data_IF_779310797776
#
_entry.id   IF_779310797776
#
_cell.length_a   1.000
_cell.length_b   1.000
_cell.length_c   1.000
_cell.angle_alpha   90.00
_cell.angle_beta   90.00
_cell.angle_gamma   90.00
#
_symmetry.space_group_name_H-M   'P 1'
#
loop_
_entity.id
_entity.type
_entity.pdbx_description
1 polymer ?
#
# COMPACT_ATOMS: atom_id res chain seq x y z
N UNK A 1 -31.31 4.22 2.29
CA UNK A 1 -31.70 2.57 1.93
C UNK A 1 -30.39 1.68 1.48
N UNK A 2 -30.01 2.43 0.38
CA UNK A 2 -28.62 1.25 -0.32
C UNK A 2 -27.73 1.80 1.15
N UNK A 3 -27.44 2.78 1.79
CA UNK A 3 -26.53 2.61 3.00
C UNK A 3 -26.32 1.62 3.65
N UNK A 4 -27.79 1.38 4.10
CA UNK A 4 -28.26 0.36 5.11
C UNK A 4 -27.97 -1.22 4.80
N UNK A 5 -28.45 -1.03 3.56
CA UNK A 5 -28.07 -2.37 2.29
C UNK A 5 -26.45 -2.83 3.10
N UNK A 6 -25.59 -2.05 2.46
CA UNK A 6 -24.39 -2.38 2.35
C UNK A 6 -23.63 -2.39 3.18
N UNK A 7 -24.14 -1.39 4.71
CA UNK A 7 -23.64 -1.83 5.87
C UNK A 7 -24.03 -3.27 6.59
N UNK A 8 -25.05 -4.14 6.40
CA UNK A 8 -24.88 -5.51 6.39
C UNK A 8 -24.30 -6.43 6.27
N UNK A 9 -23.91 -5.80 5.08
CA UNK A 9 -23.17 -6.98 3.98
C UNK A 9 -21.58 -6.71 4.77
N UNK A 10 -21.16 -5.85 4.70
CA UNK A 10 -19.61 -5.41 4.91
C UNK A 10 -18.91 -4.95 6.82
N UNK A 11 -20.23 -4.64 7.49
CA UNK A 11 -20.45 -4.96 8.90
C UNK A 11 -19.72 -3.47 9.36
N UNK A 12 -19.97 -2.48 8.52
CA UNK A 12 -19.86 -0.83 8.81
C UNK A 12 -20.98 -0.11 9.37
N UNK A 13 -20.63 0.90 10.12
CA UNK A 13 -22.04 1.45 10.23
C UNK A 13 -22.43 2.04 9.17
N UNK A 14 -23.98 2.47 8.93
CA UNK A 14 -23.99 3.02 7.90
C UNK A 14 -23.91 4.44 7.97
N UNK A 15 -24.09 5.17 8.92
CA UNK A 15 -23.52 6.77 9.45
C UNK A 15 -21.97 7.11 8.70
N UNK A 16 -20.90 5.82 8.72
CA UNK A 16 -19.73 6.10 8.42
C UNK A 16 -19.54 5.96 7.09
N UNK A 17 -20.30 4.98 6.53
CA UNK A 17 -20.65 5.10 4.96
C UNK A 17 -21.72 6.43 4.49
N UNK A 18 -22.04 7.07 5.18
CA UNK A 18 -23.05 8.43 4.40
C UNK A 18 -21.74 9.62 4.51
N UNK A 19 -21.11 9.40 5.70
CA UNK A 19 -20.45 10.62 5.53
C UNK A 19 -18.65 10.35 4.68
N UNK A 20 -18.44 9.35 4.51
CA UNK A 20 -17.73 9.12 3.11
C UNK A 20 -18.17 9.45 1.94
N UNK A 21 -19.17 9.29 2.07
CA UNK A 21 -20.09 9.39 0.58
C UNK A 21 -20.17 11.23 0.25
N UNK A 22 -20.49 11.88 1.24
CA UNK A 22 -21.22 13.38 1.34
C UNK A 22 -19.52 14.10 1.41
N UNK A 23 -18.06 13.48 2.14
CA UNK A 23 -16.92 13.94 1.97
C UNK A 23 -15.96 14.19 0.51
N UNK A 24 -16.35 12.58 0.12
CA UNK A 24 -15.82 12.40 -1.53
C UNK A 24 -17.00 13.09 -2.79
N UNK A 25 -17.53 13.53 -2.21
CA UNK A 25 -18.49 14.24 -3.61
C UNK A 25 -17.82 15.34 -4.16
N UNK A 26 -17.35 15.31 -5.02
CA UNK A 26 -16.12 16.10 -5.79
C UNK A 26 -17.31 16.76 -7.58
N UNK A 27 -18.30 16.30 -7.52
CA UNK A 27 -18.81 16.42 -8.70
C UNK A 27 -20.34 15.31 -8.75
N UNK A 28 -21.39 16.17 -10.15
CA UNK A 28 -22.36 15.10 -10.18
C UNK A 28 -22.19 13.58 -10.74
N UNK A 29 -20.87 13.19 -11.23
CA UNK A 29 -20.92 12.12 -11.82
C UNK A 29 -19.39 11.55 -11.71
N UNK A 30 -18.81 11.53 -10.40
CA UNK A 30 -18.03 10.91 -9.85
C UNK A 30 -17.79 10.02 -8.90
N UNK A 31 -17.96 8.93 -9.28
CA UNK A 31 -17.94 7.48 -8.21
C UNK A 31 -17.05 8.42 -6.70
N UNK A 32 -17.72 7.75 -6.02
CA UNK A 32 -16.91 8.11 -4.71
C UNK A 32 -16.70 6.45 -3.85
N UNK A 33 -15.90 6.10 -3.59
CA UNK A 33 -15.45 5.27 -3.56
C UNK A 33 -15.68 5.09 -1.60
N UNK A 34 -16.91 4.31 -1.37
CA UNK A 34 -17.87 4.31 -0.37
C UNK A 34 -17.12 3.87 0.66
N UNK A 35 -16.25 2.43 -0.20
CA UNK A 35 -15.94 1.31 0.88
C UNK A 35 -14.64 0.66 0.67
N UNK A 36 -13.75 -0.05 1.22
CA UNK A 36 -12.21 -0.50 0.67
C UNK A 36 -11.75 -1.46 1.51
N UNK A 37 -11.27 -2.78 0.68
CA UNK A 37 -10.78 -3.78 0.95
C UNK A 37 -12.36 -4.88 1.63
N UNK A 38 -13.10 -4.88 0.95
CA UNK A 38 -14.29 -5.41 1.08
C UNK A 38 -14.50 -6.93 1.59
N UNK A 39 -13.21 -7.44 1.34
CA UNK A 39 -13.16 -9.00 0.87
C UNK A 39 -13.97 -9.60 -0.32
N UNK A 40 -13.69 -10.67 -0.60
CA UNK A 40 -13.96 -11.40 -1.80
C UNK A 40 -15.41 -11.39 -1.09
N UNK A 41 -16.22 -12.39 -0.13
CA UNK A 41 -17.27 -12.85 0.02
C UNK A 41 -18.69 -11.60 0.22
N UNK A 42 -18.40 -10.51 0.20
CA UNK A 42 -19.09 -9.51 0.80
C UNK A 42 -19.03 -8.46 -0.68
N UNK A 43 -17.68 -9.00 -1.78
CA UNK A 43 -17.80 -8.44 -3.03
C UNK A 43 -18.95 -9.26 -3.79
N UNK A 44 -19.01 -10.40 -3.94
CA UNK A 44 -19.62 -11.53 -4.22
C UNK A 44 -21.42 -10.95 -3.92
N UNK A 45 -21.44 -10.96 -2.50
CA UNK A 45 -22.71 -10.67 -1.71
C UNK A 45 -23.31 -9.39 -2.69
N UNK A 46 -22.81 -8.33 -2.94
CA UNK A 46 -22.94 -7.08 -3.09
C UNK A 46 -22.99 -6.75 -4.83
N UNK A 47 -22.35 -8.25 -5.26
CA UNK A 47 -22.97 -7.82 -7.09
C UNK A 47 -23.70 -8.75 -7.36
N UNK A 48 -24.83 -9.57 -6.20
CA UNK A 48 -25.51 -10.53 -6.96
C UNK A 48 -27.02 -9.38 -6.52
N UNK A 49 -26.82 -8.45 -5.54
CA UNK A 49 -27.64 -7.04 -5.26
C UNK A 49 -27.60 -6.20 -6.17
N UNK A 50 -26.87 -6.07 -7.44
CA UNK A 50 -26.43 -4.91 -7.60
C UNK A 50 -27.85 -4.51 -8.96
N UNK A 51 -28.48 -4.82 -9.20
CA UNK A 51 -29.69 -4.90 -9.77
C UNK A 51 -30.63 -3.86 -8.57
N UNK A 52 -30.58 -4.29 -7.70
CA UNK A 52 -31.80 -3.72 -6.35
C UNK A 52 -30.85 -2.33 -5.62
N UNK A 53 -29.43 -2.54 -6.13
CA UNK A 53 -28.90 -1.75 -5.26
C UNK A 53 -27.97 -0.12 -6.58
N UNK A 54 -29.31 0.37 -7.30
CA UNK A 54 -28.76 1.03 -8.35
C UNK A 54 -28.04 2.22 -7.82
N UNK A 55 -27.03 2.44 -8.23
CA UNK A 55 -25.90 3.26 -8.36
C UNK A 55 -24.57 2.57 -7.41
N UNK A 56 -24.77 1.78 -7.12
CA UNK A 56 -23.65 0.69 -6.55
C UNK A 56 -22.67 0.17 -7.33
N UNK A 57 -21.45 -0.23 -7.73
CA UNK A 57 -20.60 -0.50 -8.53
C UNK A 57 -19.03 -1.22 -7.96
N UNK A 58 -18.65 -2.21 -7.56
CA UNK A 58 -17.89 -2.77 -7.37
C UNK A 58 -16.84 -2.76 -8.28
N UNK A 59 -15.51 -2.59 -7.95
CA UNK A 59 -14.26 -2.22 -8.62
C UNK A 59 -12.71 -2.99 -8.29
N UNK A 60 -12.64 -3.94 -8.60
CA UNK A 60 -11.57 -4.32 -8.08
C UNK A 60 -10.25 -3.14 -8.19
N UNK A 61 -9.18 -3.67 -7.38
CA UNK A 61 -8.15 -2.95 -7.55
C UNK A 61 -6.88 -3.68 -6.96
N UNK A 62 -5.91 -3.82 -7.38
CA UNK A 62 -4.47 -4.43 -7.03
C UNK A 62 -4.22 -4.07 -5.88
N UNK A 63 -4.06 -5.12 -4.42
CA UNK A 63 -3.33 -4.67 -3.24
C UNK A 63 -2.25 -5.26 -3.37
N UNK A 64 -0.97 -4.56 -2.75
CA UNK A 64 0.09 -5.20 -2.15
C UNK A 64 0.10 -6.11 -1.32
N UNK A 65 1.00 -7.31 -2.02
CA UNK A 65 1.06 -7.85 -0.77
C UNK A 65 2.94 -8.57 -0.39
N UNK A 66 2.99 -8.68 0.35
CA UNK A 66 4.90 -9.19 1.11
C UNK A 66 4.51 -10.18 1.87
N UNK A 67 4.96 -11.40 0.59
CA UNK A 67 4.70 -12.76 1.01
C UNK A 67 5.93 -13.25 2.18
N UNK A 68 6.97 -12.60 2.31
CA UNK A 68 8.02 -13.14 3.22
C UNK A 68 7.81 -11.78 4.57
N UNK A 69 7.17 -11.72 4.81
CA UNK A 69 6.23 -10.38 5.95
C UNK A 69 7.25 -10.33 6.64
N UNK A 70 7.88 -10.32 8.06
CA UNK A 70 8.51 -9.52 8.77
C UNK A 70 10.16 -9.99 8.22
N UNK A 71 10.12 -11.28 7.47
CA UNK A 71 12.08 -11.04 7.62
C UNK A 71 12.68 -10.46 6.28
N UNK A 72 11.72 -9.88 5.95
CA UNK A 72 12.01 -9.02 4.70
C UNK A 72 11.46 -7.41 4.84
N UNK A 73 11.42 -7.09 6.20
CA UNK A 73 10.11 -5.54 6.05
C UNK A 73 11.65 -4.92 5.86
N UNK A 74 12.39 -4.54 6.55
CA UNK A 74 13.28 -3.30 6.53
C UNK A 74 14.16 -3.19 4.91
N UNK A 75 13.91 -4.09 3.99
CA UNK A 75 14.33 -4.04 2.87
C UNK A 75 13.31 -3.90 1.40
N UNK A 76 12.03 -4.77 1.83
CA UNK A 76 11.08 -4.09 0.83
C UNK A 76 10.81 -2.77 1.54
N UNK A 77 10.33 -2.71 2.36
CA UNK A 77 9.56 -1.65 3.45
C UNK A 77 8.11 -2.29 2.74
N UNK A 78 7.06 -0.28 2.54
CA UNK A 78 5.54 -0.80 2.44
C UNK A 78 5.20 0.20 1.80
N UNK A 79 3.72 0.38 0.99
CA UNK A 79 3.53 1.23 0.21
C UNK A 79 2.00 1.75 1.81
N UNK A 80 1.84 3.02 1.57
CA UNK A 80 0.93 3.25 2.46
C UNK A 80 0.14 4.39 1.72
N UNK A 81 -1.12 5.20 1.75
CA UNK A 81 -2.15 6.12 1.75
C UNK A 81 -1.20 7.22 1.49
N UNK A 82 -1.25 8.17 0.53
CA UNK A 82 -0.61 9.51 -0.29
C UNK A 82 -0.96 10.44 1.41
N UNK A 83 -0.70 11.58 1.92
CA UNK A 83 -1.09 12.68 3.02
C UNK A 83 -1.43 13.55 1.85
N UNK A 84 -2.53 14.50 2.71
CA UNK A 84 -2.59 15.77 2.08
C UNK A 84 -1.46 16.58 1.34
N UNK A 85 -0.38 16.84 2.70
CA UNK A 85 0.73 17.73 1.86
C UNK A 85 1.72 17.19 1.22
N UNK A 86 1.72 15.58 1.25
CA UNK A 86 2.75 15.27 0.21
C UNK A 86 1.88 15.06 -1.25
N UNK A 87 0.49 14.90 -1.53
CA UNK A 87 -0.44 15.35 -2.50
C UNK A 87 0.05 16.55 -2.91
N UNK A 88 0.30 17.35 -2.25
CA UNK A 88 0.59 18.65 -2.77
C UNK A 88 1.77 18.67 -3.14
N UNK A 89 2.87 18.37 -2.71
CA UNK A 89 4.27 18.05 -3.42
C UNK A 89 4.25 17.04 -4.89
N UNK A 90 3.50 16.49 -4.40
CA UNK A 90 3.63 15.15 -5.57
C UNK A 90 2.54 15.44 -6.61
N UNK A 91 1.63 15.86 -7.10
CA UNK A 91 0.48 15.99 -7.35
C UNK A 91 1.10 16.37 -9.27
N UNK A 92 2.31 17.34 -9.14
CA UNK A 92 3.04 17.28 -10.71
C UNK A 92 3.98 16.33 -11.08
N UNK A 93 3.60 15.45 -10.39
CA UNK A 93 4.63 13.80 -10.86
C UNK A 93 3.48 12.72 -10.94
N UNK A 94 2.12 13.28 -11.28
CA UNK A 94 1.23 12.42 -11.61
C UNK A 94 0.59 11.64 -10.82
N UNK A 95 0.79 11.64 -9.02
CA UNK A 95 0.06 11.15 -8.15
C UNK A 95 -1.39 11.22 -8.33
N UNK A 96 -2.17 10.46 -7.76
CA UNK A 96 -3.25 11.28 -7.31
C UNK A 96 -3.67 10.63 -5.93
N UNK A 97 -4.82 11.63 -5.44
CA UNK A 97 -4.72 11.38 -3.54
C UNK A 97 -4.94 9.83 -3.25
N UNK A 98 -6.15 9.09 -4.35
CA UNK A 98 -6.09 7.64 -3.61
C UNK A 98 -4.86 6.73 -4.03
N UNK A 99 -3.98 7.21 -4.90
CA UNK A 99 -2.78 6.52 -4.47
C UNK A 99 -1.97 5.93 -3.99
N UNK A 100 -1.49 5.14 -3.59
CA UNK A 100 -0.33 4.50 -2.77
C UNK A 100 0.99 4.67 -3.10
N UNK A 101 2.04 5.21 -1.92
CA UNK A 101 3.21 5.54 -2.08
C UNK A 101 4.24 4.98 -1.02
N UNK A 102 5.17 4.35 -1.45
CA UNK A 102 6.49 3.54 -0.64
C UNK A 102 6.72 4.18 0.50
N UNK A 103 7.04 4.09 1.40
CA UNK A 103 6.91 4.28 2.93
C UNK A 103 8.23 4.24 3.19
N UNK A 104 8.56 3.16 3.27
CA UNK A 104 9.92 3.16 3.59
C UNK A 104 10.32 1.72 2.54
N UNK A 105 12.10 1.41 3.06
CA UNK A 105 12.81 0.56 1.91
C UNK A 105 12.69 1.22 0.47
N UNK A 106 12.76 -0.19 -0.57
CA UNK A 106 12.97 0.11 -1.55
C UNK A 106 11.50 0.42 -2.41
N UNK A 107 10.36 0.06 -1.41
CA UNK A 107 9.05 0.64 -2.08
C UNK A 107 9.50 2.25 -2.18
N UNK A 108 9.63 2.95 -0.70
CA UNK A 108 9.85 4.34 -1.25
C UNK A 108 10.86 4.71 -1.95
N UNK A 109 12.40 4.12 -2.29
CA UNK A 109 13.59 4.62 -2.83
C UNK A 109 13.02 4.44 -3.92
N UNK A 110 12.29 3.20 -4.45
CA UNK A 110 11.91 3.14 -6.03
C UNK A 110 10.68 3.02 -6.72
N UNK A 111 10.12 4.17 -5.41
CA UNK A 111 8.34 4.33 -6.33
C UNK A 111 8.86 4.43 -7.43
N UNK A 112 8.84 6.15 -7.88
CA UNK A 112 9.08 6.00 -9.36
C UNK A 112 9.18 5.58 -10.50
N UNK A 113 10.37 4.65 -10.57
CA UNK A 113 10.13 3.00 -11.08
C UNK A 113 8.84 1.92 -11.31
N UNK A 114 8.88 1.44 -9.80
CA UNK A 114 7.85 0.60 -9.77
C UNK A 114 6.47 0.96 -9.72
N UNK A 115 6.05 2.47 -9.92
CA UNK A 115 4.45 2.70 -10.16
C UNK A 115 3.96 2.94 -11.40
N UNK A 116 5.04 3.20 -12.42
CA UNK A 116 4.53 2.97 -13.93
C UNK A 116 4.07 4.69 -13.99
N UNK A 117 3.14 5.03 -15.01
CA UNK A 117 2.09 5.62 -15.23
C UNK A 117 0.72 5.35 -15.29
N UNK A 118 -0.43 6.47 -14.93
CA UNK A 118 -1.80 6.35 -15.38
C UNK A 118 -1.87 7.19 -16.57
N UNK A 119 -2.75 6.13 -17.40
CA UNK A 119 -3.84 6.41 -18.65
C UNK A 119 -4.67 7.49 -18.21
N UNK A 120 -4.95 7.76 -19.35
CA UNK A 120 -6.30 8.96 -19.40
C UNK A 120 -7.14 8.48 -19.99
N UNK A 121 -8.08 8.77 -20.01
CA UNK A 121 -9.50 8.91 -21.38
C UNK A 121 -9.96 10.22 -20.87
N UNK A 122 -10.01 10.72 -22.12
CA UNK A 122 -10.77 12.44 -22.58
C UNK A 122 -12.37 11.63 -23.17
N UNK A 123 -13.32 12.08 -22.58
CA UNK A 123 -14.88 12.20 -22.78
C UNK A 123 -15.54 13.16 -23.08
N UNK A 124 -16.41 13.34 -24.50
CA UNK A 124 -16.97 14.65 -24.94
C UNK A 124 -18.43 14.03 -23.91
N UNK A 125 -19.06 14.99 -23.41
CA UNK A 125 -20.57 14.95 -22.16
C UNK A 125 -21.48 16.04 -23.00
N UNK A 126 -22.80 15.71 -22.90
CA UNK A 126 -23.30 16.74 -23.02
C UNK A 126 -23.81 17.06 -21.84
N UNK A 127 -24.50 18.42 -22.37
CA UNK A 127 -24.93 19.19 -20.87
C UNK A 127 -26.11 18.47 -19.73
N UNK A 128 -25.93 17.63 -19.93
CA UNK A 128 -26.87 16.42 -18.87
C UNK A 128 -25.94 15.78 -18.20
N UNK A 129 -24.48 15.38 -18.83
CA UNK A 129 -22.80 14.54 -18.32
C UNK A 129 -23.31 13.30 -19.14
N UNK A 130 -24.37 13.30 -20.05
CA UNK A 130 -24.19 11.96 -20.69
C UNK A 130 -22.88 11.36 -21.19
N UNK A 131 -22.45 10.41 -21.68
CA UNK A 131 -21.37 10.17 -22.58
C UNK A 131 -21.43 10.34 -23.76
N UNK A 132 -20.94 11.30 -24.88
CA UNK A 132 -21.08 10.99 -26.14
C UNK A 132 -20.27 10.28 -26.96
N UNK A 133 -19.19 10.63 -26.87
CA UNK A 133 -17.69 9.78 -27.20
C UNK A 133 -16.39 9.97 -26.60
N UNK A 134 -15.78 8.90 -26.83
CA UNK A 134 -14.00 9.27 -26.60
C UNK A 134 -13.88 9.85 -27.46
N UNK A 135 -12.83 11.30 -27.03
CA UNK A 135 -12.09 11.95 -28.08
C UNK A 135 -10.55 11.40 -27.72
N UNK A 136 -9.86 11.15 -26.70
CA UNK A 136 -8.18 10.49 -26.71
C UNK A 136 -8.27 9.76 -25.43
N UNK A 137 -6.97 8.81 -25.45
CA UNK A 137 -6.99 7.82 -24.74
C UNK A 137 -5.52 7.74 -24.56
N UNK A 138 -5.28 8.35 -23.41
CA UNK A 138 -3.76 8.04 -22.96
C UNK A 138 -3.52 6.73 -22.31
N UNK A 139 -2.77 5.56 -22.80
CA UNK A 139 -2.49 4.16 -22.64
C UNK A 139 -2.26 4.86 -21.02
N UNK A 140 -1.91 3.54 -20.52
CA UNK A 140 -1.19 3.27 -18.85
C UNK A 140 -0.32 2.67 -19.29
N UNK A 141 1.05 3.05 -18.51
CA UNK A 141 2.15 1.89 -18.17
C UNK A 141 2.32 1.59 -17.26
N UNK A 142 2.74 0.01 -17.43
CA UNK A 142 3.02 -0.60 -16.15
C UNK A 142 4.20 -0.36 -15.17
N UNK A 143 4.59 -0.78 -14.19
CA UNK A 143 5.35 -0.64 -13.42
C UNK A 143 6.75 -0.77 -13.98
N UNK A 144 7.66 -0.91 -13.32
CA UNK A 144 8.82 -1.21 -14.14
C UNK A 144 9.18 -2.84 -13.35
N UNK A 145 9.81 -4.15 -13.10
CA UNK A 145 10.14 -4.57 -11.97
C UNK A 145 11.98 -4.72 -11.92
N UNK A 146 11.74 -5.27 -10.61
CA UNK A 146 13.08 -5.34 -9.88
C UNK A 146 13.46 -6.43 -9.49
N UNK A 147 14.65 -6.80 -9.69
CA UNK A 147 15.33 -7.77 -9.25
C UNK A 147 16.67 -7.41 -8.52
N UNK A 148 16.29 -8.40 -7.27
CA UNK A 148 17.40 -8.08 -6.20
C UNK A 148 18.73 -8.78 -5.54
N UNK A 149 19.68 -8.71 -5.27
CA UNK A 149 20.77 -9.56 -5.00
C UNK A 149 20.62 -10.11 -3.90
N UNK A 150 19.41 -10.02 -3.25
CA UNK A 150 19.14 -10.85 -1.95
C UNK A 150 18.48 -12.46 -2.11
N UNK A 151 18.89 -13.50 -1.66
CA UNK A 151 19.15 -14.68 -2.10
C UNK A 151 17.65 -14.99 -0.39
N UNK A 152 16.48 -15.30 -0.95
CA UNK A 152 15.69 -15.36 -0.01
C UNK A 152 15.37 -16.79 1.09
N UNK A 153 16.63 -17.73 0.98
CA UNK A 153 17.03 -18.97 1.71
C UNK A 153 18.15 -18.22 2.93
N UNK A 154 18.67 -17.27 1.95
CA UNK A 154 19.84 -16.95 3.18
C UNK A 154 19.35 -15.97 3.90
N UNK A 155 18.24 -15.22 3.19
CA UNK A 155 17.86 -13.75 4.23
C UNK A 155 16.74 -14.76 5.60
N UNK A 156 16.22 -15.87 5.24
CA UNK A 156 15.30 -16.64 6.35
C UNK A 156 16.26 -16.84 7.19
N UNK A 157 17.40 -17.89 6.63
CA UNK A 157 18.30 -18.56 7.82
C UNK A 157 18.41 -17.38 8.55
N UNK A 158 19.17 -15.68 8.23
CA UNK A 158 19.58 -15.04 8.96
C UNK A 158 18.60 -14.48 9.96
N UNK A 159 17.62 -14.12 9.38
CA UNK A 159 16.60 -13.38 10.40
C UNK A 159 16.28 -14.52 11.77
N UNK A 160 15.94 -15.42 11.32
CA UNK A 160 16.00 -17.30 12.46
C UNK A 160 17.16 -16.97 13.53
N UNK A 161 18.51 -17.19 13.08
CA UNK A 161 19.46 -17.03 13.78
C UNK A 161 19.61 -15.83 14.57
N UNK A 162 19.16 -14.40 13.97
CA UNK A 162 19.31 -13.22 14.90
C UNK A 162 17.95 -13.31 15.87
N UNK A 163 17.24 -14.94 15.58
CA UNK A 163 16.06 -14.58 17.16
C UNK A 163 15.15 -13.59 16.91
N UNK A 164 15.25 -13.39 18.78
CA UNK A 164 14.78 -12.15 19.29
C UNK A 164 15.78 -10.86 19.46
N UNK A 165 17.14 -11.24 19.40
CA UNK A 165 17.97 -10.60 19.23
C UNK A 165 18.13 -9.12 18.64
N UNK A 166 18.05 -7.86 19.55
CA UNK A 166 18.27 -6.68 19.07
C UNK A 166 19.70 -6.44 18.17
N UNK A 167 19.71 -5.99 16.74
CA UNK A 167 20.44 -5.56 15.80
C UNK A 167 20.41 -5.72 14.86
N UNK A 168 21.32 -5.85 14.20
CA UNK A 168 21.37 -5.64 12.13
C UNK A 168 22.51 -6.79 12.09
N UNK A 169 22.49 -7.45 11.04
CA UNK A 169 23.30 -8.26 9.89
C UNK A 169 23.08 -8.41 8.73
N UNK A 170 24.13 -8.35 8.29
CA UNK A 170 24.83 -8.11 6.60
C UNK A 170 25.43 -9.22 6.15
N UNK A 171 24.83 -9.61 4.87
CA UNK A 171 25.67 -10.48 4.38
C UNK A 171 26.07 -10.11 2.74
N UNK A 172 27.09 -10.01 2.46
CA UNK A 172 27.41 -9.46 1.20
C UNK A 172 28.35 -10.53 0.47
N UNK A 173 28.41 -10.39 -1.00
CA UNK A 173 29.31 -11.16 -1.53
C UNK A 173 30.27 -10.50 -1.84
N UNK A 174 31.50 -10.37 -1.68
CA UNK A 174 32.68 -10.07 -1.65
C UNK A 174 32.87 -9.47 -3.35
N UNK A 175 32.69 -10.32 -3.89
CA UNK A 175 33.48 -9.88 -5.51
C UNK A 175 32.36 -9.06 -6.51
N UNK A 176 30.97 -9.04 -6.12
CA UNK A 176 30.04 -8.29 -6.80
C UNK A 176 29.81 -6.95 -6.16
N UNK A 177 30.24 -7.45 -4.69
CA UNK A 177 29.14 -5.68 -3.17
C UNK A 177 27.78 -6.22 -3.26
N UNK A 178 27.10 -7.32 -3.81
CA UNK A 178 25.91 -7.78 -3.60
C UNK A 178 25.38 -8.35 -2.40
N UNK A 179 24.41 -7.95 -1.74
CA UNK A 179 23.73 -8.03 -0.65
C UNK A 179 22.78 -9.20 -0.93
N UNK A 180 23.26 -10.57 -0.06
CA UNK A 180 22.50 -12.21 0.02
C UNK A 180 21.89 -11.64 1.32
N UNK A 181 21.97 -10.95 2.26
CA UNK A 181 20.91 -10.74 3.12
C UNK A 181 20.98 -9.71 3.68
N UNK A 182 20.00 -8.65 4.33
CA UNK A 182 19.78 -7.44 5.47
C UNK A 182 18.70 -8.02 6.44
N UNK A 183 18.90 -7.80 7.60
CA UNK A 183 18.34 -8.17 8.82
C UNK A 183 18.56 -7.34 9.40
N UNK A 184 17.43 -6.43 9.93
CA UNK A 184 17.28 -5.68 11.03
C UNK A 184 16.39 -6.07 11.86
N UNK A 185 16.62 -6.10 13.60
CA UNK A 185 15.56 -6.97 14.69
C UNK A 185 15.41 -5.57 15.95
N UNK A 186 14.27 -5.65 16.23
CA UNK A 186 13.18 -5.96 16.25
C UNK A 186 12.30 -5.58 14.63
N UNK A 187 11.47 -6.40 14.10
CA UNK A 187 11.41 -6.45 12.85
C UNK A 187 9.60 -6.40 13.08
N UNK A 188 9.06 -6.08 11.86
CA UNK A 188 7.58 -5.82 11.40
C UNK A 188 6.97 -6.41 10.39
N UNK A 189 5.39 -6.82 10.26
CA UNK A 189 5.18 -7.15 9.26
C UNK A 189 4.33 -6.22 8.05
N UNK A 190 5.12 -5.66 7.45
CA UNK A 190 5.12 -4.85 6.37
C UNK A 190 3.13 -4.86 5.71
N UNK A 191 2.60 -5.99 5.60
CA UNK A 191 0.91 -6.09 5.50
C UNK A 191 0.23 -5.37 6.36
N UNK A 192 0.11 -5.01 7.18
CA UNK A 192 -0.23 -4.53 8.14
C UNK A 192 -0.61 -2.70 7.76
N UNK A 193 0.49 -2.21 6.98
CA UNK A 193 0.04 -0.94 7.03
C UNK A 193 -0.73 -1.00 5.45
N UNK A 194 -0.55 -2.10 4.77
CA UNK A 194 -1.93 -2.27 3.46
C UNK A 194 -2.67 -2.38 3.39
N UNK A 195 -3.30 -3.37 4.51
CA UNK A 195 -4.57 -3.65 5.54
C UNK A 195 -4.94 -2.78 6.40
N UNK A 196 -4.66 -1.49 6.52
CA UNK A 196 -4.58 -0.62 7.57
C UNK A 196 -6.08 -0.69 8.28
N UNK A 197 -7.15 -0.79 7.67
CA UNK A 197 -8.51 -1.02 8.01
C UNK A 197 -8.45 -2.07 9.28
N UNK A 198 -8.12 -3.21 8.95
CA UNK A 198 -7.72 -4.78 9.83
C UNK A 198 -7.03 -4.73 10.95
N UNK A 199 -6.19 -3.61 10.79
CA UNK A 199 -4.63 -3.65 11.84
C UNK A 199 -4.73 -2.92 12.69
N UNK A 200 -5.21 -1.60 12.96
CA UNK A 200 -5.21 -0.53 13.27
C UNK A 200 -4.67 -0.62 14.61
N UNK A 201 -5.19 -1.42 15.75
CA UNK A 201 -4.68 -2.52 16.80
C UNK A 201 -3.05 -2.19 17.09
N UNK A 202 -2.51 -3.49 15.80
CA UNK A 202 -1.59 -3.82 15.70
C UNK A 202 -0.40 -2.74 15.28
N UNK A 203 -0.71 -1.92 13.64
CA UNK A 203 -0.20 -0.72 13.78
C UNK A 203 0.11 0.51 15.17
N UNK A 204 -0.47 0.92 15.63
CA UNK A 204 -0.62 1.09 16.99
C UNK A 204 0.63 0.39 18.18
N UNK A 205 0.05 -1.02 18.53
CA UNK A 205 1.62 -1.13 19.21
C UNK A 205 2.39 -0.99 18.32
N UNK A 206 2.65 -1.79 17.20
CA UNK A 206 4.25 -1.61 16.52
C UNK A 206 4.94 -0.11 16.67
N UNK A 207 4.06 0.95 16.14
CA UNK A 207 4.70 2.59 16.31
C UNK A 207 4.91 2.61 17.81
N UNK A 208 3.74 2.26 19.04
CA UNK A 208 4.10 2.61 20.39
C UNK A 208 4.95 1.46 21.19
N UNK A 209 5.70 0.78 20.34
CA UNK A 209 6.96 -0.37 21.15
C UNK A 209 7.92 0.48 21.25
N UNK A 210 8.37 0.36 22.60
CA UNK A 210 9.71 0.81 23.24
C UNK A 210 11.17 0.27 22.05
N UNK A 211 10.90 -0.85 21.59
CA UNK A 211 12.10 -1.69 20.71
C UNK A 211 12.08 -0.85 19.61
N UNK A 212 11.23 -0.16 18.97
CA UNK A 212 11.09 0.54 17.53
C UNK A 212 11.80 0.12 16.56
N UNK A 213 10.84 -1.27 16.06
CA UNK A 213 10.91 -1.77 15.32
C UNK A 213 10.45 -1.60 13.79
N UNK A 214 10.03 -0.25 13.52
CA UNK A 214 10.46 0.37 12.08
C UNK A 214 11.77 0.81 11.88
N UNK A 215 12.45 0.92 12.95
CA UNK A 215 13.70 1.54 12.88
C UNK A 215 14.73 0.26 11.84
N UNK A 216 15.00 0.69 10.63
CA UNK A 216 16.39 0.01 9.96
C UNK A 216 17.71 0.17 10.49
N UNK A 217 17.85 -0.60 11.48
CA UNK A 217 19.23 -0.91 12.05
C UNK A 217 20.49 -1.25 11.21
N UNK A 218 20.44 -1.46 10.04
CA UNK A 218 21.27 -2.05 9.25
C UNK A 218 21.91 -0.76 8.62
N UNK A 219 21.04 0.27 8.00
CA UNK A 219 20.99 1.88 7.71
C UNK A 219 21.45 2.91 8.41
N UNK A 220 20.48 2.77 9.88
CA UNK A 220 20.09 3.94 10.69
C UNK A 220 21.29 3.75 11.96
N UNK A 221 21.55 2.34 12.42
CA UNK A 221 21.99 2.35 13.55
C UNK A 221 23.04 2.98 13.56
N UNK A 222 23.87 3.98 14.94
CA UNK A 222 24.81 4.26 15.27
C UNK A 222 25.07 3.81 16.17
N UNK A 223 26.30 2.68 16.12
CA UNK A 223 26.73 2.06 16.80
C UNK A 223 28.92 2.40 16.90
N UNK A 224 29.10 2.34 18.44
CA UNK A 224 30.41 2.46 18.35
C UNK A 224 31.12 1.22 17.56
N UNK A 225 32.19 1.50 16.64
CA UNK A 225 33.24 0.16 15.87
C UNK A 225 33.48 -0.96 16.95
N UNK A 226 33.86 -0.42 17.83
CA UNK A 226 34.86 -0.96 19.02
C UNK A 226 36.02 -1.76 18.13
N UNK A 227 36.01 -3.04 18.56
CA UNK A 227 37.83 -3.65 17.95
C UNK A 227 37.46 -4.53 16.03
N UNK A 228 36.12 -4.01 16.17
CA UNK A 228 36.27 -4.10 14.54
C UNK A 228 36.83 -3.26 13.40
N UNK A 229 37.41 -2.01 13.11
CA UNK A 229 38.49 -1.03 13.15
C UNK A 229 39.61 -0.98 13.87
#
# INVERSE_FOLDING_TARGET
KLFLSVSKIIDEKPESLQTRYEKGRMGRYRAVMIAEDIGKDAAIRLEELSDSLSGLFIKTKPVRTYPYKSSAAHITGYVGAIGPEEFSKTKGLGYKRTDRMGRAGLELAYDSYLRGEHGAAQFEVDSKGRLIRVLSIKERTQGKLMELTLDAEIQKVASEAMGQNQGALVAMELERGGLLALVSKPDYDPNIFVQSKKSQSTIRHVLADKHRPLINRVLSGEYPPGSTF
#
